data_IF_385872949546
#
_entry.id   IF_385872949546
#
_cell.length_a   1.000
_cell.length_b   1.000
_cell.length_c   1.000
_cell.angle_alpha   90.00
_cell.angle_beta   90.00
_cell.angle_gamma   90.00
#
_symmetry.space_group_name_H-M   'P 1'
#
loop_
_entity.id
_entity.type
_entity.pdbx_description
1 polymer ?
#
# COMPACT_ATOMS: atom_id res chain seq x y z
N UNK A 1 -16.59 -14.55 -5.79
CA UNK A 1 -16.84 -13.49 -6.23
C UNK A 1 -16.28 -11.96 -5.45
N UNK A 2 -15.27 -11.54 -6.15
CA UNK A 2 -14.58 -10.46 -5.07
C UNK A 2 -14.93 -9.32 -4.60
N UNK A 3 -14.97 -8.95 -3.76
CA UNK A 3 -15.95 -7.95 -2.88
C UNK A 3 -14.54 -6.62 -3.03
N UNK A 4 -13.41 -7.14 -3.06
CA UNK A 4 -12.24 -5.70 -3.16
C UNK A 4 -11.44 -6.51 -4.05
N UNK A 5 -10.72 -5.28 -5.22
CA UNK A 5 -9.71 -5.05 -6.26
C UNK A 5 -9.34 -4.02 -6.66
N UNK A 6 -7.64 -4.75 -6.26
CA UNK A 6 -6.95 -3.61 -5.89
C UNK A 6 -5.90 -4.21 -7.60
N UNK A 7 -5.64 -3.62 -8.64
CA UNK A 7 -4.76 -3.31 -9.76
C UNK A 7 -3.49 -2.51 -9.63
N UNK A 8 -2.28 -3.03 -9.72
CA UNK A 8 -1.10 -2.19 -9.48
C UNK A 8 -1.54 -0.80 -8.73
N UNK A 9 -1.95 -0.88 -7.93
CA UNK A 9 -1.79 0.08 -6.64
C UNK A 9 -0.66 0.85 -6.55
N UNK A 10 -0.96 2.42 -6.47
CA UNK A 10 0.31 2.84 -5.94
C UNK A 10 0.19 3.93 -5.08
N UNK A 11 0.52 4.14 -4.16
CA UNK A 11 0.44 5.47 -2.92
C UNK A 11 1.49 6.08 -2.70
N UNK A 12 2.05 7.35 -3.14
CA UNK A 12 3.49 7.93 -3.04
C UNK A 12 2.98 8.87 -2.20
N UNK A 13 4.37 9.19 -1.58
CA UNK A 13 4.59 10.36 -0.37
C UNK A 13 5.22 11.34 -1.12
N UNK A 14 5.39 12.49 -0.78
CA UNK A 14 6.72 13.21 -0.95
C UNK A 14 6.58 13.99 0.53
N UNK A 15 8.08 13.83 0.35
CA UNK A 15 8.58 14.51 2.19
C UNK A 15 9.44 15.24 1.80
N UNK A 16 9.52 16.78 2.39
CA UNK A 16 10.88 17.06 2.47
C UNK A 16 11.13 17.85 4.21
N UNK A 17 12.03 16.96 3.94
CA UNK A 17 13.11 17.57 5.24
C UNK A 17 14.28 18.04 5.06
N UNK A 18 14.30 19.51 6.08
CA UNK A 18 15.96 20.11 5.84
C UNK A 18 16.27 20.44 4.25
N UNK A 19 15.43 20.54 3.65
CA UNK A 19 15.63 21.35 2.42
C UNK A 19 15.55 20.03 1.02
N UNK A 20 15.59 18.48 1.45
CA UNK A 20 15.98 17.20 1.23
C UNK A 20 14.42 16.96 0.72
N UNK A 21 14.24 16.98 -0.65
CA UNK A 21 12.86 16.31 -1.01
C UNK A 21 13.02 15.16 -1.55
N UNK A 22 12.42 14.10 -0.87
CA UNK A 22 12.41 12.33 -0.79
C UNK A 22 11.19 12.24 -1.56
N UNK A 23 10.85 11.12 -2.85
CA UNK A 23 9.55 10.42 -2.61
C UNK A 23 9.11 9.02 -2.15
N UNK A 24 8.32 8.80 -1.34
CA UNK A 24 8.61 7.51 -0.46
C UNK A 24 7.51 6.34 -1.15
N UNK A 25 7.77 5.47 -1.80
CA UNK A 25 6.84 4.79 -2.73
C UNK A 25 6.30 3.97 -1.51
N UNK A 26 5.30 4.01 -0.84
CA UNK A 26 5.08 3.07 0.52
C UNK A 26 4.21 2.00 -0.07
N UNK A 27 3.09 1.92 -1.49
CA UNK A 27 2.38 1.06 -2.26
C UNK A 27 3.12 1.11 -3.27
N UNK A 28 3.58 0.16 -4.16
CA UNK A 28 4.32 -0.08 -5.21
C UNK A 28 3.75 -1.13 -6.60
N UNK A 29 3.08 -1.06 -7.22
CA UNK A 29 2.47 -1.72 -8.22
C UNK A 29 2.06 -3.23 -7.31
N UNK A 30 1.07 -2.74 -6.56
CA UNK A 30 0.59 -3.93 -5.43
C UNK A 30 -0.54 -4.41 -6.28
N UNK A 31 -0.94 -5.44 -6.52
CA UNK A 31 -2.07 -6.14 -6.93
C UNK A 31 -2.75 -7.31 -5.93
N UNK A 32 -3.87 -7.11 -5.53
CA UNK A 32 -5.28 -7.88 -5.00
C UNK A 32 -6.36 -7.85 -5.07
N UNK A 33 -6.92 -9.24 -4.67
CA UNK A 33 -8.43 -9.47 -4.42
C UNK A 33 -8.56 -10.14 -3.39
N UNK A 34 -9.76 -9.81 -3.06
CA UNK A 34 -10.00 -9.93 -1.98
C UNK A 34 -11.46 -10.59 -2.24
N UNK A 35 -11.82 -12.02 -1.59
CA UNK A 35 -13.50 -12.84 -1.81
C UNK A 35 -14.02 -12.39 -1.02
N UNK A 36 -15.42 -12.40 -1.33
CA UNK A 36 -16.76 -12.69 -0.12
C UNK A 36 -16.96 -13.95 0.77
N UNK A 37 -16.79 -13.38 2.45
CA UNK A 37 -16.44 -14.20 3.14
C UNK A 37 -14.84 -14.67 3.98
N UNK A 38 -13.99 -14.20 2.81
CA UNK A 38 -12.86 -14.12 2.96
C UNK A 38 -12.16 -13.17 4.31
N UNK A 39 -11.24 -13.91 5.20
CA UNK A 39 -10.27 -12.92 6.09
C UNK A 39 -9.51 -13.08 5.27
N UNK A 40 -8.82 -11.77 5.37
CA UNK A 40 -7.93 -11.11 4.56
C UNK A 40 -6.75 -10.62 5.49
N UNK A 41 -5.66 -10.65 5.54
CA UNK A 41 -4.45 -9.86 6.91
C UNK A 41 -3.36 -9.35 5.60
N UNK A 42 -3.03 -8.12 6.40
CA UNK A 42 -1.86 -7.23 5.95
C UNK A 42 -0.53 -7.42 7.08
N UNK A 43 0.74 -8.46 6.82
CA UNK A 43 1.63 -8.57 7.88
C UNK A 43 3.42 -7.41 7.42
N UNK A 44 3.85 -7.52 8.10
CA UNK A 44 5.03 -6.66 8.06
C UNK A 44 5.65 -5.52 9.00
N UNK A 45 6.88 -5.72 8.60
CA UNK A 45 7.61 -4.74 9.63
C UNK A 45 6.66 -3.02 9.80
N UNK A 46 7.20 -2.38 11.23
CA UNK A 46 6.59 -0.86 11.51
C UNK A 46 7.22 -0.02 10.06
N UNK A 47 6.47 0.62 9.43
CA UNK A 47 6.45 1.62 8.07
C UNK A 47 6.91 1.39 6.72
N UNK A 48 6.46 -0.18 6.80
CA UNK A 48 6.66 -0.86 5.37
C UNK A 48 4.95 -0.63 4.44
N UNK A 49 4.37 0.53 4.63
CA UNK A 49 3.42 0.74 3.70
C UNK A 49 1.95 -0.10 4.20
N UNK A 50 1.60 -0.88 5.38
CA UNK A 50 0.12 -1.47 5.75
C UNK A 50 -0.94 -0.81 5.82
N UNK A 51 -0.57 0.59 5.95
CA UNK A 51 -1.82 1.05 6.76
C UNK A 51 -1.98 2.57 6.25
N UNK A 52 -1.34 2.61 4.71
CA UNK A 52 -1.10 3.58 3.86
C UNK A 52 -2.37 3.05 2.64
#
# INVERSE_FOLDING_TARGET
>A
MSILRAERLKAYYISEIFGIKRTVRAVDEVSMDVDNNEIFGIAGESGCGKST
#
